data_IF_100470867158
#
_entry.id   IF_100470867158
#
_cell.length_a   1.000
_cell.length_b   1.000
_cell.length_c   1.000
_cell.angle_alpha   90.00
_cell.angle_beta   90.00
_cell.angle_gamma   90.00
#
_symmetry.space_group_name_H-M   'P 1'
#
loop_
_entity.id
_entity.type
_entity.pdbx_description
1 polymer ?
#
# COMPACT_ATOMS: atom_id res chain seq x y z
N UNK A 1 14.72 0.25 -12.36
CA UNK A 1 13.73 -0.20 -11.53
C UNK A 1 12.52 -0.30 -12.99
N UNK A 2 12.12 -1.38 -13.98
CA UNK A 2 11.67 -1.69 -14.90
C UNK A 2 9.71 -1.76 -14.11
N UNK A 3 9.41 -0.62 -13.76
CA UNK A 3 7.83 -0.48 -13.12
C UNK A 3 6.80 -0.92 -14.48
N UNK A 4 5.99 -1.64 -13.91
CA UNK A 4 4.65 -2.49 -14.96
C UNK A 4 4.65 -1.44 -15.78
N UNK A 5 4.10 -1.76 -17.05
CA UNK A 5 3.54 -0.62 -18.33
C UNK A 5 2.67 0.11 -18.26
N UNK A 6 1.48 -0.75 -17.36
CA UNK A 6 0.37 0.29 -16.47
C UNK A 6 0.64 1.54 -15.22
N UNK A 7 1.77 0.73 -14.47
CA UNK A 7 2.13 2.73 -13.70
C UNK A 7 2.59 3.70 -14.49
N UNK A 8 3.89 3.24 -15.20
CA UNK A 8 4.30 4.19 -16.19
C UNK A 8 3.65 5.03 -17.63
N UNK A 9 2.47 4.32 -17.63
CA UNK A 9 1.22 5.14 -18.34
C UNK A 9 0.57 6.05 -17.49
N UNK A 10 0.15 5.70 -16.51
CA UNK A 10 -0.68 6.08 -15.32
C UNK A 10 0.42 7.58 -14.81
N UNK A 11 2.01 7.10 -14.47
CA UNK A 11 2.64 8.35 -14.39
C UNK A 11 2.83 9.53 -15.68
N UNK A 12 2.74 9.03 -16.73
CA UNK A 12 2.88 9.69 -17.82
C UNK A 12 1.50 10.70 -18.21
N UNK A 13 0.41 10.02 -17.56
CA UNK A 13 -0.97 10.74 -17.98
C UNK A 13 -1.05 11.63 -17.14
N UNK A 14 -0.43 11.31 -15.90
CA UNK A 14 -0.62 12.23 -14.53
C UNK A 14 0.17 13.60 -14.35
N UNK A 15 1.15 12.91 -15.12
CA UNK A 15 2.77 14.55 -15.16
C UNK A 15 1.99 15.31 -16.40
N UNK A 16 1.61 14.97 -17.55
CA UNK A 16 0.87 15.30 -19.23
C UNK A 16 -0.24 16.52 -18.18
N UNK A 17 -1.49 15.85 -17.30
CA UNK A 17 -2.03 16.05 -16.62
C UNK A 17 -1.98 17.87 -16.06
N UNK A 18 -0.72 17.15 -15.20
CA UNK A 18 -0.40 18.24 -14.38
C UNK A 18 0.38 19.27 -14.87
N UNK A 19 1.32 19.00 -15.99
CA UNK A 19 1.74 20.09 -17.15
C UNK A 19 1.23 21.07 -17.84
N UNK A 20 -0.31 20.61 -18.15
CA UNK A 20 -1.28 21.34 -19.22
C UNK A 20 -1.63 22.44 -17.83
N UNK A 21 -2.46 22.09 -17.03
CA UNK A 21 -3.09 22.40 -16.03
C UNK A 21 -1.91 23.54 -15.69
N UNK A 22 -1.21 23.62 -14.95
CA UNK A 22 -0.31 24.80 -14.66
C UNK A 22 -0.07 25.48 -15.75
N UNK A 23 0.40 25.09 -16.95
CA UNK A 23 0.82 25.78 -18.12
C UNK A 23 -0.34 26.77 -18.65
N UNK A 24 -1.61 25.99 -18.26
CA UNK A 24 -2.84 26.91 -18.57
C UNK A 24 -3.77 28.01 -17.67
N UNK A 25 -2.88 27.65 -16.61
CA UNK A 25 -3.56 28.50 -14.98
C UNK A 25 -4.97 27.59 -14.64
N UNK A 26 -5.09 26.52 -14.93
CA UNK A 26 -6.64 25.62 -14.23
C UNK A 26 -6.79 25.08 -13.05
N UNK A 27 -5.60 25.66 -12.51
CA UNK A 27 -5.42 24.93 -10.90
C UNK A 27 -5.67 26.11 -9.94
N UNK A 28 -6.82 25.80 -9.29
CA UNK A 28 -6.84 26.73 -8.31
C UNK A 28 -6.31 26.45 -7.01
N UNK A 29 -5.48 27.43 -6.49
CA UNK A 29 -4.23 27.07 -5.35
C UNK A 29 -5.17 27.51 -4.23
N UNK A 30 -6.32 27.64 -4.20
CA UNK A 30 -6.84 28.47 -3.06
C UNK A 30 -7.86 27.44 -2.31
N UNK A 31 -8.06 26.47 -3.24
CA UNK A 31 -9.33 25.55 -2.84
C UNK A 31 -8.46 23.90 -2.49
N UNK A 32 -8.98 23.12 -1.37
CA UNK A 32 -8.97 21.88 -1.35
C UNK A 32 -10.10 20.63 -1.57
N UNK A 33 -9.31 20.75 -2.93
CA UNK A 33 -10.13 19.70 -4.01
C UNK A 33 -10.66 18.22 -3.58
N UNK A 34 -11.01 17.66 -2.43
CA UNK A 34 -11.15 16.16 -2.71
C UNK A 34 -11.92 15.24 -3.13
N UNK A 35 -11.69 13.94 -3.28
CA UNK A 35 -11.87 13.07 -4.47
C UNK A 35 -11.76 11.34 -3.21
N UNK A 36 -12.87 10.82 -3.59
CA UNK A 36 -12.41 9.36 -3.25
C UNK A 36 -11.89 8.61 -4.56
N UNK A 37 -10.84 7.97 -3.96
CA UNK A 37 -10.71 6.63 -5.04
C UNK A 37 -11.44 5.24 -4.31
N UNK A 38 -11.91 4.42 -5.24
CA UNK A 38 -13.12 3.58 -5.15
C UNK A 38 -12.46 1.91 -5.73
N UNK A 39 -13.55 0.95 -5.36
CA UNK A 39 -13.18 -0.20 -6.73
C UNK A 39 -11.72 -0.69 -6.96
N UNK A 40 -10.82 -0.73 -6.28
CA UNK A 40 -9.62 -1.23 -6.24
C UNK A 40 -9.94 -2.93 -6.49
N UNK A 41 -8.90 -2.87 -7.98
CA UNK A 41 -8.71 -4.62 -7.97
C UNK A 41 -8.46 -5.44 -6.90
N UNK A 42 -8.75 -6.63 -6.48
CA UNK A 42 -8.29 -7.50 -5.67
C UNK A 42 -6.84 -7.98 -5.86
N UNK A 43 -7.18 -8.44 -7.31
CA UNK A 43 -5.20 -9.04 -7.90
C UNK A 43 -5.53 -8.33 -8.94
N UNK A 44 -3.98 -8.71 -8.90
CA UNK A 44 -3.06 -8.06 -10.39
C UNK A 44 -2.10 -9.32 -10.81
N UNK A 45 -1.67 -9.17 -12.25
CA UNK A 45 -1.20 -10.42 -12.94
C UNK A 45 0.38 -9.83 -12.80
N UNK A 46 1.26 -10.24 -12.54
CA UNK A 46 2.44 -9.98 -12.16
C UNK A 46 3.57 -10.04 -13.98
N UNK A 47 3.85 -8.68 -14.18
CA UNK A 47 4.08 -8.77 -16.10
C UNK A 47 5.57 -9.53 -15.52
N UNK A 48 6.19 -9.86 -14.92
CA UNK A 48 7.77 -10.75 -14.91
C UNK A 48 7.29 -11.71 -14.56
N UNK A 49 6.47 -12.58 -13.76
CA UNK A 49 6.12 -13.69 -13.68
C UNK A 49 5.14 -14.49 -13.86
N UNK A 50 4.40 -13.56 -14.63
CA UNK A 50 3.27 -14.38 -15.50
C UNK A 50 2.14 -14.39 -13.57
N UNK A 51 2.33 -14.59 -12.73
CA UNK A 51 1.48 -15.00 -11.77
C UNK A 51 -0.04 -13.90 -11.55
N UNK A 52 -0.53 -14.35 -10.72
CA UNK A 52 -1.78 -13.63 -10.07
C UNK A 52 -1.21 -13.26 -8.77
N UNK A 53 -1.30 -12.09 -8.18
CA UNK A 53 -0.44 -11.71 -7.08
C UNK A 53 -1.80 -10.58 -6.62
N UNK A 54 -1.57 -10.01 -4.91
CA UNK A 54 -2.74 -9.03 -4.51
C UNK A 54 -2.07 -8.01 -5.24
N UNK A 55 -3.59 -6.60 -5.29
CA UNK A 55 -3.04 -5.45 -6.12
C UNK A 55 -2.50 -4.70 -4.84
N UNK A 56 -3.56 -4.42 -4.18
CA UNK A 56 -3.12 -3.82 -2.89
C UNK A 56 -3.33 -4.54 -1.34
N UNK A 57 -4.31 -4.17 -0.83
CA UNK A 57 -4.19 -5.33 0.27
C UNK A 57 -5.11 -6.21 0.41
N UNK A 58 -3.88 -7.77 0.56
CA UNK A 58 -4.98 -8.92 0.55
C UNK A 58 -5.48 -9.25 1.72
N UNK A 59 -5.90 -8.35 3.02
CA UNK A 59 -6.87 -8.60 3.94
C UNK A 59 -8.36 -7.57 3.51
N UNK A 60 -8.42 -7.47 2.78
CA UNK A 60 -9.46 -6.47 1.85
C UNK A 60 -10.67 -7.08 1.98
N UNK A 61 -12.02 -7.15 2.51
CA UNK A 61 -13.23 -7.55 1.86
C UNK A 61 -13.77 -7.70 0.11
N UNK A 62 -13.76 -8.77 -0.50
CA UNK A 62 -14.05 -8.63 -1.60
C UNK A 62 -15.62 -7.42 -1.73
N UNK A 63 -15.82 -7.36 -3.22
CA UNK A 63 -16.98 -6.63 -3.48
C UNK A 63 -17.94 -7.90 -3.85
N UNK A 64 -19.13 -7.85 -3.47
CA UNK A 64 -19.90 -8.88 -3.51
C UNK A 64 -20.02 -10.26 -3.40
N UNK A 65 -21.10 -11.20 -3.62
CA UNK A 65 -21.23 -11.86 -3.06
C UNK A 65 -20.23 -13.47 -4.30
N UNK A 66 -19.32 -13.72 -3.70
CA UNK A 66 -18.54 -14.47 -5.00
C UNK A 66 -19.17 -15.79 -4.94
N UNK A 67 -19.30 -15.82 -6.61
CA UNK A 67 -19.66 -17.38 -6.80
C UNK A 67 -18.31 -17.97 -7.33
N UNK A 68 -18.47 -19.59 -7.76
CA UNK A 68 -17.71 -20.03 -8.45
C UNK A 68 -16.72 -19.55 -9.79
N UNK A 69 -17.51 -19.34 -10.56
CA UNK A 69 -16.91 -18.17 -11.56
C UNK A 69 -16.06 -17.51 -11.17
N UNK A 70 -16.39 -16.43 -10.39
CA UNK A 70 -15.58 -15.07 -9.83
C UNK A 70 -14.14 -15.69 -9.70
N UNK A 71 -14.07 -16.54 -9.01
CA UNK A 71 -12.63 -17.27 -8.70
C UNK A 71 -11.84 -17.86 -9.80
N UNK A 72 -12.92 -18.39 -11.13
CA UNK A 72 -12.12 -18.42 -12.40
C UNK A 72 -11.51 -17.62 -13.24
N UNK A 73 -12.52 -15.85 -12.66
CA UNK A 73 -11.50 -15.11 -13.32
C UNK A 73 -11.24 -13.84 -12.18
N UNK A 74 -10.49 -14.15 -11.56
CA UNK A 74 -10.02 -13.30 -10.28
C UNK A 74 -9.48 -11.93 -10.69
N UNK A 75 -8.95 -11.71 -11.39
CA UNK A 75 -9.05 -10.04 -12.16
C UNK A 75 -9.83 -9.27 -12.30
N UNK A 76 -11.17 -9.75 -12.52
CA UNK A 76 -12.59 -9.05 -12.26
C UNK A 76 -12.83 -8.92 -10.82
N UNK A 77 -12.35 -9.47 -9.85
CA UNK A 77 -13.18 -9.36 -8.69
C UNK A 77 -12.13 -8.03 -7.96
N UNK A 78 -13.52 -6.64 -7.63
CA UNK A 78 -13.18 -5.91 -6.94
C UNK A 78 -12.85 -5.92 -5.86
N UNK A 79 -12.07 -4.73 -4.91
CA UNK A 79 -12.19 -4.86 -3.12
C UNK A 79 -13.24 -3.65 -2.74
N UNK A 80 -13.35 -3.47 -1.54
CA UNK A 80 -13.72 -2.84 -0.67
C UNK A 80 -12.48 -2.00 -0.18
N UNK A 81 -11.66 -0.92 -1.18
CA UNK A 81 -10.29 -0.68 -0.69
C UNK A 81 -11.13 0.99 -0.97
N UNK A 82 -10.27 1.62 -0.64
CA UNK A 82 -10.60 3.17 -0.72
C UNK A 82 -9.89 4.15 -0.24
N UNK A 83 -9.22 4.91 -1.32
CA UNK A 83 -8.72 6.48 -0.67
C UNK A 83 -9.06 7.52 -0.78
N UNK A 84 -8.78 8.51 0.21
CA UNK A 84 -8.97 10.16 0.03
C UNK A 84 -8.07 10.55 -0.56
N UNK A 85 -7.78 11.60 -1.33
CA UNK A 85 -7.07 11.60 -2.03
C UNK A 85 -7.51 13.56 -1.76
N UNK A 86 -6.74 14.84 -1.84
CA UNK A 86 -6.74 15.99 -1.75
C UNK A 86 -5.85 16.67 -2.64
N UNK A 87 -6.36 17.59 -4.02
CA UNK A 87 -5.28 17.86 -4.49
C UNK A 87 -4.04 17.09 -5.42
N UNK A 88 -4.40 15.79 -5.54
CA UNK A 88 -3.80 15.03 -6.40
C UNK A 88 -2.79 13.83 -5.51
N UNK A 89 -2.60 14.51 -3.97
CA UNK A 89 -2.41 13.79 -3.17
C UNK A 89 -3.32 13.15 -2.20
N UNK A 90 -2.94 11.76 -2.34
CA UNK A 90 -3.00 10.26 -1.48
C UNK A 90 -3.23 11.06 0.66
N UNK A 91 -4.42 11.17 0.81
CA UNK A 91 -3.98 11.77 2.82
C UNK A 91 -3.95 10.45 3.60
N UNK A 92 -4.61 9.51 2.82
CA UNK A 92 -5.63 8.37 3.43
C UNK A 92 -5.86 7.40 2.49
N UNK A 93 -5.27 5.87 3.14
CA UNK A 93 -5.69 4.80 2.15
C UNK A 93 -6.73 3.83 3.40
N UNK A 94 -7.43 2.98 2.99
CA UNK A 94 -8.27 2.42 4.18
C UNK A 94 -9.05 1.14 3.26
N UNK A 95 -9.50 -0.48 4.09
CA UNK A 95 -10.03 -0.96 3.43
C UNK A 95 -11.36 -1.39 4.47
N UNK A 96 -12.42 -1.70 3.90
CA UNK A 96 -13.46 -2.72 4.56
C UNK A 96 -12.49 -4.27 4.64
N UNK A 97 -12.13 -4.40 5.77
CA UNK A 97 -11.58 -5.91 6.25
C UNK A 97 -12.32 -7.30 6.19
N UNK A 98 -11.53 -8.10 5.50
CA UNK A 98 -12.16 -9.64 5.42
C UNK A 98 -12.44 -10.36 6.98
N UNK A 99 -13.44 -10.38 7.21
CA UNK A 99 -13.27 -10.76 8.60
C UNK A 99 -13.97 -12.47 8.79
N UNK A 100 -13.72 -13.15 7.13
CA UNK A 100 -14.48 -14.97 6.77
C UNK A 100 -13.08 -15.52 6.91
N UNK A 101 -12.33 -16.59 7.82
CA UNK A 101 -11.28 -16.88 7.46
C UNK A 101 -11.56 -17.85 6.24
N UNK A 102 -12.41 -18.43 6.09
CA UNK A 102 -12.35 -20.06 5.19
C UNK A 102 -12.60 -18.82 3.45
N UNK A 103 -13.28 -17.48 3.24
CA UNK A 103 -13.25 -16.74 1.96
C UNK A 103 -11.52 -16.01 2.04
N UNK A 104 -10.74 -16.18 3.44
CA UNK A 104 -9.34 -15.65 3.22
C UNK A 104 -8.74 -16.86 2.63
N UNK A 105 -8.41 -17.76 3.40
CA UNK A 105 -7.94 -19.09 2.34
C UNK A 105 -7.94 -18.91 0.76
N UNK A 106 -9.48 -18.67 0.49
CA UNK A 106 -9.57 -18.92 -1.09
C UNK A 106 -8.70 -18.00 -1.12
N UNK A 107 -8.79 -16.67 -1.49
CA UNK A 107 -8.53 -15.61 -1.86
C UNK A 107 -6.85 -15.54 -1.83
N UNK A 108 -6.09 -16.15 -0.70
CA UNK A 108 -4.53 -16.19 -0.55
C UNK A 108 -4.60 -17.71 -1.75
N UNK A 109 -5.32 -18.68 -1.54
CA UNK A 109 -5.18 -19.55 -2.84
C UNK A 109 -4.77 -19.12 -3.92
N UNK A 110 -5.71 -18.13 -4.45
CA UNK A 110 -5.89 -17.58 -6.24
C UNK A 110 -4.26 -17.14 -6.41
N UNK A 111 -3.61 -16.25 -4.99
CA UNK A 111 -2.12 -15.97 -5.23
C UNK A 111 -1.16 -16.84 -4.87
N UNK A 112 -1.39 -18.53 -4.29
CA UNK A 112 -0.39 -19.10 -4.79
C UNK A 112 -0.04 -19.69 -3.29
N UNK A 113 -0.69 -19.19 -2.56
CA UNK A 113 -0.55 -19.72 -0.64
C UNK A 113 -1.34 -20.89 -0.76
N UNK A 114 -0.83 -21.81 -0.22
CA UNK A 114 -1.36 -23.26 0.72
C UNK A 114 -2.13 -22.83 1.72
N UNK A 115 -2.89 -23.35 2.67
CA UNK A 115 -3.50 -23.31 3.70
C UNK A 115 -1.89 -23.49 5.14
N UNK A 116 -1.63 -23.74 5.02
CA UNK A 116 -0.51 -24.30 5.84
C UNK A 116 0.40 -22.64 5.80
N UNK A 117 0.82 -22.18 4.99
CA UNK A 117 1.21 -21.17 4.68
C UNK A 117 0.54 -19.88 5.41
N UNK A 118 -0.53 -20.02 5.12
CA UNK A 118 -1.33 -19.25 5.54
C UNK A 118 -1.55 -19.09 7.08
N UNK A 119 -1.79 -20.63 7.90
CA UNK A 119 -1.58 -19.82 9.07
C UNK A 119 -0.23 -20.06 9.77
N UNK A 120 0.81 -20.96 9.35
CA UNK A 120 2.43 -20.38 9.65
C UNK A 120 2.32 -18.38 10.13
N UNK A 121 2.15 -17.92 8.71
CA UNK A 121 1.95 -16.44 8.67
C UNK A 121 1.05 -15.83 9.76
N UNK A 122 0.02 -15.70 10.11
CA UNK A 122 -1.47 -15.21 10.16
C UNK A 122 -1.67 -16.21 11.41
N UNK A 123 -1.69 -17.24 11.07
CA UNK A 123 -2.22 -18.15 12.81
C UNK A 123 -2.77 -16.88 13.65
N UNK A 124 -2.31 -15.92 14.11
CA UNK A 124 -3.11 -15.27 15.35
C UNK A 124 -3.90 -14.38 14.90
N UNK A 125 -4.11 -13.95 13.56
CA UNK A 125 -5.43 -13.07 13.13
C UNK A 125 -6.36 -14.12 12.69
N UNK A 126 -6.26 -15.12 12.27
CA UNK A 126 -7.34 -16.13 11.78
C UNK A 126 -7.90 -16.89 12.87
N UNK A 127 -7.17 -16.92 13.89
CA UNK A 127 -7.78 -17.49 15.49
C UNK A 127 -8.63 -16.31 15.77
N UNK A 128 -8.06 -15.24 15.86
CA UNK A 128 -9.23 -14.55 16.32
C UNK A 128 -10.10 -14.17 15.42
N UNK A 129 -10.79 -14.59 14.02
CA UNK A 129 -11.46 -14.01 13.47
C UNK A 129 -12.25 -14.81 13.08
N UNK A 130 -11.61 -16.23 13.37
CA UNK A 130 -12.65 -17.93 14.33
C UNK A 130 -13.47 -17.68 15.26
N UNK A 131 -12.92 -16.45 15.65
CA UNK A 131 -14.06 -16.44 17.10
C UNK A 131 -15.23 -15.68 16.78
N UNK A 132 -15.03 -14.73 15.77
CA UNK A 132 -16.30 -14.88 14.67
C UNK A 132 -16.34 -12.79 15.04
N UNK A 133 -15.34 -12.75 14.51
CA UNK A 133 -15.23 -10.72 13.97
C UNK A 133 -16.37 -10.48 13.58
N UNK A 134 -16.80 -9.06 14.24
CA UNK A 134 -17.89 -7.80 13.26
C UNK A 134 -17.10 -7.69 12.00
N UNK A 135 -17.97 -7.15 11.10
CA UNK A 135 -17.74 -6.77 10.26
C UNK A 135 -17.10 -5.18 10.76
N UNK A 136 -15.63 -4.77 10.14
CA UNK A 136 -15.28 -3.75 10.25
C UNK A 136 -13.83 -3.13 9.21
N UNK A 137 -13.44 -1.90 9.80
CA UNK A 137 -12.67 -1.44 8.44
C UNK A 137 -11.99 -0.27 9.30
N UNK A 138 -11.32 0.18 8.59
CA UNK A 138 -10.42 1.62 8.98
C UNK A 138 -9.92 2.59 7.77
N UNK A 139 -9.67 3.28 8.70
CA UNK A 139 -8.23 4.05 7.00
C UNK A 139 -7.20 5.00 8.25
N UNK A 140 -6.30 4.88 7.29
CA UNK A 140 -4.72 5.45 8.03
C UNK A 140 -4.32 6.88 7.47
N UNK A 141 -4.51 7.81 8.17
CA UNK A 141 -4.39 9.01 7.59
C UNK A 141 -3.19 9.59 7.72
N UNK A 142 -2.66 9.80 6.94
CA UNK A 142 -1.32 10.70 6.44
C UNK A 142 -0.97 11.85 7.20
N UNK A 143 -0.65 11.80 8.87
CA UNK A 143 -0.58 13.10 8.86
C UNK A 143 0.37 14.29 8.64
N UNK A 144 1.36 13.64 8.29
CA UNK A 144 2.62 14.46 7.41
C UNK A 144 1.77 15.26 5.99
N UNK A 145 1.27 14.14 5.42
CA UNK A 145 0.79 14.52 3.75
C UNK A 145 -0.64 16.10 4.11
N UNK A 146 -1.21 16.08 5.30
CA UNK A 146 -2.05 16.97 5.63
C UNK A 146 -1.68 18.16 5.99
N UNK A 147 -0.47 17.98 6.83
CA UNK A 147 0.46 18.92 7.06
C UNK A 147 1.39 19.85 6.26
N UNK A 148 1.66 18.77 5.62
CA UNK A 148 2.09 19.87 4.26
C UNK A 148 1.20 20.11 3.02
N UNK A 149 -0.02 19.95 2.98
CA UNK A 149 -0.94 20.49 2.31
C UNK A 149 -1.47 21.75 3.37
N UNK A 150 -1.67 22.15 4.44
CA UNK A 150 -1.77 22.66 5.47
C UNK A 150 -1.09 24.33 5.38
N UNK A 151 0.01 23.74 5.08
CA UNK A 151 1.30 24.41 5.17
C UNK A 151 1.70 24.94 3.70
N UNK A 152 1.00 24.55 2.83
CA UNK A 152 1.22 24.77 1.62
C UNK A 152 2.76 24.75 0.78
N UNK A 153 3.12 23.47 1.43
CA UNK A 153 4.91 22.95 1.01
C UNK A 153 4.28 21.88 -0.02
N UNK A 154 5.49 21.72 -0.77
CA UNK A 154 5.54 20.95 -1.89
C UNK A 154 6.13 20.03 -1.80
N UNK A 155 7.08 19.45 -0.58
CA UNK A 155 7.75 18.28 -0.30
C UNK A 155 6.98 17.96 1.26
N UNK A 156 7.20 16.78 1.61
CA UNK A 156 6.65 16.06 2.99
C UNK A 156 8.05 16.28 3.31
N UNK A 157 8.82 16.32 3.17
CA UNK A 157 10.31 16.56 3.98
C UNK A 157 10.29 18.27 4.57
N UNK A 158 10.00 18.86 4.45
CA UNK A 158 9.85 20.12 4.32
C UNK A 158 8.95 20.45 5.73
N UNK A 159 7.97 19.46 6.46
CA UNK A 159 7.06 18.87 7.50
C UNK A 159 7.59 17.74 8.24
N UNK A 160 8.64 17.57 7.59
CA UNK A 160 9.05 16.32 8.66
C UNK A 160 10.22 16.95 9.55
N UNK A 161 10.33 16.78 10.98
CA UNK A 161 11.29 17.26 11.80
C UNK A 161 13.41 16.80 11.81
N UNK A 162 12.80 15.42 11.54
CA UNK A 162 14.24 15.06 10.98
C UNK A 162 13.86 14.27 9.56
N UNK A 163 14.08 14.70 8.44
CA UNK A 163 14.00 14.03 7.15
C UNK A 163 15.41 13.27 6.46
N UNK A 164 15.03 12.19 6.71
CA UNK A 164 16.13 11.15 5.46
C UNK A 164 16.19 11.68 4.20
N UNK A 165 17.45 11.68 3.89
CA UNK A 165 18.03 11.80 2.44
C UNK A 165 17.60 11.24 1.43
N UNK A 166 17.85 11.30 0.50
CA UNK A 166 17.26 10.03 -0.72
C UNK A 166 18.47 8.63 -0.74
N UNK A 167 19.31 8.58 0.25
CA UNK A 167 20.47 7.84 0.46
C UNK A 167 19.74 7.31 1.87
N UNK A 168 18.84 7.50 2.46
CA UNK A 168 18.09 6.83 3.36
C UNK A 168 18.84 7.21 4.79
N UNK A 169 20.01 8.64 4.58
CA UNK A 169 20.60 9.08 5.93
C UNK A 169 19.69 10.19 6.13
N UNK A 170 19.75 9.95 8.14
CA UNK A 170 19.45 10.80 8.72
C UNK A 170 21.00 12.11 9.11
N UNK A 171 21.39 12.97 8.34
CA UNK A 171 22.37 13.35 8.49
C UNK A 171 22.38 14.50 10.19
N UNK A 172 21.44 14.32 10.60
CA UNK A 172 21.54 15.65 11.83
C UNK A 172 21.66 14.21 13.07
N UNK A 173 21.47 12.80 13.12
CA UNK A 173 21.20 11.90 13.59
C UNK A 173 22.66 10.86 13.45
N UNK A 174 23.64 11.72 12.28
CA UNK A 174 24.04 10.29 11.97
C UNK A 174 24.00 9.03 12.03
N UNK A 175 22.54 9.13 11.54
CA UNK A 175 22.12 7.38 10.93
C UNK A 175 21.51 7.16 9.40
N UNK A 176 22.23 5.99 9.10
CA UNK A 176 22.72 4.90 9.90
C UNK A 176 23.91 4.58 10.38
N UNK A 177 24.20 4.57 11.41
CA UNK A 177 25.75 3.90 12.10
C UNK A 177 26.01 2.89 11.92
N UNK A 178 27.25 2.52 12.30
CA UNK A 178 27.86 0.77 12.15
C UNK A 178 27.10 0.06 13.64
N UNK A 179 27.13 -0.86 13.40
CA UNK A 179 26.42 -2.02 14.64
C UNK A 179 27.63 -2.34 15.69
N UNK A 180 27.20 -2.04 16.88
CA UNK A 180 28.57 -2.62 17.82
C UNK A 180 28.47 -4.27 17.62
N UNK A 181 29.58 -4.66 17.27
CA UNK A 181 30.17 -6.14 17.60
C UNK A 181 29.34 -6.94 18.39
N UNK A 182 29.33 -6.50 19.58
CA UNK A 182 28.88 -7.07 20.87
C UNK A 182 26.86 -7.14 20.61
N UNK A 183 26.62 -6.59 20.14
CA UNK A 183 24.95 -6.75 19.89
C UNK A 183 24.92 -7.22 19.07
N UNK A 184 25.55 -7.40 17.42
CA UNK A 184 25.57 -8.57 16.78
C UNK A 184 25.39 -9.87 17.64
N UNK A 185 26.67 -10.06 18.28
CA UNK A 185 27.06 -11.12 19.17
C UNK A 185 26.18 -11.60 19.88
N UNK A 186 25.31 -10.87 20.84
CA UNK A 186 23.77 -10.93 21.44
C UNK A 186 23.03 -11.71 20.51
N UNK A 187 22.87 -10.97 19.16
CA UNK A 187 21.81 -11.66 18.31
C UNK A 187 22.18 -12.79 17.47
N UNK A 188 23.35 -13.57 17.55
CA UNK A 188 23.65 -14.29 16.85
C UNK A 188 24.00 -14.32 15.59
N UNK A 189 24.02 -12.62 14.63
CA UNK A 189 23.92 -12.14 14.12
C UNK A 189 25.33 -12.60 13.26
N UNK A 190 25.79 -12.78 12.29
CA UNK A 190 27.19 -12.87 11.42
C UNK A 190 27.02 -11.70 10.05
N UNK A 191 27.56 -10.50 9.93
CA UNK A 191 27.99 -10.09 8.86
C UNK A 191 28.59 -10.30 7.69
N UNK A 192 27.69 -11.00 6.13
CA UNK A 192 28.39 -11.39 5.20
C UNK A 192 29.15 -10.04 4.78
N UNK A 193 30.43 -10.03 4.84
CA UNK A 193 31.55 -9.21 4.05
C UNK A 193 31.43 -9.65 2.76
N UNK A 194 31.01 -8.91 1.40
CA UNK A 194 30.97 -8.68 0.18
C UNK A 194 33.03 -8.84 -0.07
N UNK A 195 32.73 -9.97 -0.58
CA UNK A 195 34.48 -10.19 -0.62
C UNK A 195 34.34 -9.46 -2.54
#
# INVERSE_FOLDING_TARGET
HLRPRRQRQMCIRDRARDKIANDLDLIDKNVFAFCWIVDYPMFEKNESTNKIEFSHNPFSMPQGDLSEKDFENPLDILAYQYDIVCNGIELSSGAIRNHKPELMYKLFSIAGYDKNQVDEKFSGMINALSYGAPPHGGIAPGIDRIVMLLANEKNIREVTMFPMNQNAQDLMMNAPSEVNPDQLKELNLTLKTKK
#
